data_IF_579691179322
#
_entry.id   IF_579691179322
#
_cell.length_a   1.000
_cell.length_b   1.000
_cell.length_c   1.000
_cell.angle_alpha   90.00
_cell.angle_beta   90.00
_cell.angle_gamma   90.00
#
_symmetry.space_group_name_H-M   'P 1'
#
loop_
_entity.id
_entity.type
_entity.pdbx_description
1 polymer ?
#
# COMPACT_ATOMS: atom_id res chain seq x y z
N UNK A 1 -2.86 -19.43 1.29
CA UNK A 1 -2.16 -18.36 1.75
C UNK A 1 -0.92 -18.06 3.05
N UNK A 2 -2.25 -18.02 4.03
CA UNK A 2 -1.47 -18.20 5.62
C UNK A 2 -0.31 -19.25 5.27
N UNK A 3 -0.22 -20.57 4.91
CA UNK A 3 0.14 -21.57 5.09
C UNK A 3 1.85 -21.48 4.13
N UNK A 4 1.86 -20.41 3.30
CA UNK A 4 2.72 -19.70 2.67
C UNK A 4 3.44 -18.65 3.15
N UNK A 5 3.01 -18.45 4.21
CA UNK A 5 3.89 -16.70 4.85
C UNK A 5 3.32 -15.67 4.29
N UNK A 6 1.97 -15.53 3.47
CA UNK A 6 1.66 -14.35 2.70
C UNK A 6 1.16 -13.84 4.44
N UNK A 7 1.13 -12.24 4.54
CA UNK A 7 0.08 -11.37 5.34
C UNK A 7 -0.77 -10.70 4.80
N UNK A 8 -1.66 -9.88 5.70
CA UNK A 8 -2.82 -9.42 5.35
C UNK A 8 -2.25 -7.47 5.11
N UNK A 9 -2.75 -7.07 4.30
CA UNK A 9 -3.14 -5.82 4.00
C UNK A 9 -4.44 -5.70 4.12
N UNK A 10 -4.88 -4.98 5.25
CA UNK A 10 -6.44 -5.08 5.64
C UNK A 10 -6.49 -2.79 5.08
N UNK A 11 -8.13 -2.76 4.74
CA UNK A 11 -8.80 -1.50 4.51
C UNK A 11 -9.69 -1.24 5.47
N UNK A 12 -10.25 -2.15 6.25
CA UNK A 12 -11.70 -2.02 7.25
C UNK A 12 -11.08 -2.58 8.13
N UNK A 13 -12.33 -2.46 9.27
CA UNK A 13 -12.51 -3.18 10.68
C UNK A 13 -12.99 -4.95 10.16
N UNK A 14 -13.56 -4.86 9.59
CA UNK A 14 -14.13 -6.34 8.74
C UNK A 14 -13.32 -7.04 7.89
N UNK A 15 -12.04 -6.45 7.50
CA UNK A 15 -11.05 -7.00 6.47
C UNK A 15 -10.28 -7.61 8.01
N UNK A 16 -9.94 -6.62 9.30
CA UNK A 16 -9.02 -7.19 10.11
C UNK A 16 -10.07 -8.23 10.94
N UNK A 17 -10.89 -8.50 11.20
CA UNK A 17 -11.52 -9.17 11.67
C UNK A 17 -12.05 -10.58 11.24
N UNK A 18 -11.82 -10.64 9.57
CA UNK A 18 -11.62 -11.80 9.17
C UNK A 18 -10.50 -12.53 9.01
N UNK A 19 -9.45 -11.31 8.98
CA UNK A 19 -7.79 -12.08 8.93
C UNK A 19 -7.51 -12.81 10.59
N UNK A 20 -8.17 -12.25 11.39
CA UNK A 20 -8.20 -12.78 12.62
C UNK A 20 -9.00 -14.23 12.65
N UNK A 21 -10.53 -14.41 12.04
CA UNK A 21 -10.93 -15.74 11.79
C UNK A 21 -10.41 -16.51 10.76
N UNK A 22 -9.20 -16.23 10.16
CA UNK A 22 -8.59 -16.77 9.13
C UNK A 22 -7.41 -17.43 9.75
N UNK A 23 -7.22 -16.64 11.15
CA UNK A 23 -5.88 -17.40 11.90
C UNK A 23 -4.76 -16.68 11.58
N UNK A 24 -4.71 -15.27 11.24
CA UNK A 24 -3.80 -14.27 11.32
C UNK A 24 -4.20 -13.79 12.65
N UNK A 25 -3.21 -13.78 13.28
CA UNK A 25 -2.74 -13.49 15.06
C UNK A 25 -1.87 -12.45 15.27
N UNK A 26 -1.69 -11.06 15.03
CA UNK A 26 -0.61 -10.16 15.82
C UNK A 26 0.08 -10.28 16.94
N UNK A 27 -0.48 -11.46 17.59
CA UNK A 27 -0.22 -11.50 18.91
C UNK A 27 1.47 -12.28 18.68
N UNK A 28 0.98 -13.32 17.65
CA UNK A 28 1.88 -14.20 17.28
C UNK A 28 3.07 -13.97 16.48
N UNK A 29 2.59 -13.15 15.41
CA UNK A 29 2.97 -12.68 14.60
C UNK A 29 2.98 -11.18 14.28
N UNK A 30 3.30 -10.02 14.71
CA UNK A 30 3.20 -8.23 14.96
C UNK A 30 2.89 -7.99 13.47
N UNK A 31 3.32 -8.34 12.59
CA UNK A 31 2.74 -7.88 11.33
C UNK A 31 2.04 -8.82 10.36
N UNK A 32 1.78 -10.15 10.90
CA UNK A 32 0.76 -10.81 10.05
C UNK A 32 -0.55 -9.63 9.22
N UNK A 33 -0.84 -8.64 10.20
CA UNK A 33 -1.95 -8.06 9.31
C UNK A 33 -1.24 -6.29 9.50
N UNK A 34 -1.47 -5.49 8.31
CA UNK A 34 -1.08 -4.11 8.86
C UNK A 34 -2.59 -3.23 8.41
N UNK A 35 -2.85 -2.64 8.68
CA UNK A 35 -4.17 -1.71 8.64
C UNK A 35 -3.56 -0.38 7.49
N UNK A 36 -4.13 -0.11 6.10
CA UNK A 36 -3.90 0.23 5.24
C UNK A 36 -4.81 1.40 4.66
N UNK A 37 -5.20 2.27 5.43
CA UNK A 37 -6.84 2.98 4.98
C UNK A 37 -6.21 4.66 4.61
N UNK A 38 -7.12 5.75 3.82
CA UNK A 38 -6.92 6.85 4.03
C UNK A 38 -8.18 7.61 5.34
N UNK A 39 -8.82 6.53 5.84
CA UNK A 39 -9.27 7.29 7.10
C UNK A 39 -9.97 5.84 7.87
N UNK A 40 -9.08 6.59 9.08
CA UNK A 40 -9.95 5.39 10.27
C UNK A 40 -10.61 6.16 11.39
N UNK A 41 -12.22 5.50 11.43
CA UNK A 41 -13.01 5.58 12.27
C UNK A 41 -12.70 5.24 13.82
N UNK A 42 -13.15 5.59 14.82
CA UNK A 42 -13.35 5.75 16.39
C UNK A 42 -13.23 3.56 16.51
N UNK A 43 -13.96 3.06 15.94
CA UNK A 43 -14.25 1.54 16.17
C UNK A 43 -12.93 0.79 15.28
N UNK A 44 -12.57 1.58 14.30
CA UNK A 44 -11.17 0.72 13.42
C UNK A 44 -10.07 1.26 14.47
N UNK A 45 -10.21 2.31 14.81
CA UNK A 45 -8.88 3.00 15.92
C UNK A 45 -8.66 2.41 16.95
N UNK A 46 -9.56 1.76 17.90
CA UNK A 46 -10.01 0.63 19.12
C UNK A 46 -9.32 -0.20 19.05
N UNK A 47 -10.07 -0.68 17.84
CA UNK A 47 -9.15 -2.62 17.65
C UNK A 47 -7.62 -2.52 16.83
N UNK A 48 -7.41 -1.47 16.11
CA UNK A 48 -6.03 -1.46 15.80
C UNK A 48 -5.77 -1.38 17.57
N UNK A 49 -5.88 -0.37 18.06
CA UNK A 49 -5.06 -0.03 19.40
C UNK A 49 -4.84 -1.21 19.67
N UNK A 50 -6.12 -2.41 20.44
CA UNK A 50 -5.99 -3.31 20.93
C UNK A 50 -5.55 -4.81 20.67
N UNK A 51 -5.07 -4.40 18.92
CA UNK A 51 -4.49 -5.36 18.28
C UNK A 51 -2.56 -4.76 18.28
N UNK A 52 -2.53 -3.95 18.66
CA UNK A 52 -1.37 -3.48 17.47
C UNK A 52 -0.71 -4.00 16.63
N UNK A 53 -1.96 -3.88 15.83
CA UNK A 53 -1.98 -4.04 14.29
C UNK A 53 -1.28 -2.62 13.85
N UNK A 54 -0.01 -2.86 12.87
CA UNK A 54 0.49 -1.70 11.95
C UNK A 54 -0.24 -0.66 11.59
N UNK A 55 -0.07 0.73 11.62
CA UNK A 55 -0.66 1.49 10.68
C UNK A 55 -0.17 1.92 9.35
N UNK A 56 -0.33 1.74 7.85
CA UNK A 56 -0.11 2.72 7.08
C UNK A 56 -0.82 4.14 6.98
N UNK A 57 -0.20 5.12 7.07
CA UNK A 57 -0.89 6.29 7.51
C UNK A 57 -0.87 6.97 6.47
N UNK A 58 -1.81 7.12 5.82
CA UNK A 58 -1.56 8.00 4.41
C UNK A 58 -1.85 9.49 5.03
N UNK A 59 -2.29 10.18 5.90
CA UNK A 59 -2.34 11.34 6.29
C UNK A 59 -1.34 11.95 7.62
N UNK A 60 -0.87 12.77 7.60
CA UNK A 60 -0.29 13.64 9.26
C UNK A 60 -1.65 13.45 10.21
N UNK A 61 -2.74 13.81 9.84
CA UNK A 61 -3.75 13.62 10.95
C UNK A 61 -4.00 12.07 11.21
N UNK A 62 -3.83 11.69 10.11
CA UNK A 62 -4.19 9.94 10.46
C UNK A 62 -3.21 9.37 11.85
N UNK A 63 -1.99 10.13 11.24
CA UNK A 63 -0.95 9.53 12.60
C UNK A 63 -1.16 10.49 13.66
N UNK A 64 -1.62 11.57 13.74
CA UNK A 64 -1.86 12.21 15.15
C UNK A 64 -2.97 11.95 15.93
N UNK A 65 -3.69 11.23 15.55
CA UNK A 65 -5.20 10.59 15.77
C UNK A 65 -4.94 9.43 16.47
N UNK A 66 -3.74 8.53 15.97
CA UNK A 66 -2.97 7.04 16.30
C UNK A 66 -2.51 7.77 17.38
N UNK A 67 -1.90 8.47 17.75
CA UNK A 67 -0.68 8.86 18.84
C UNK A 67 -1.65 9.31 19.73
N UNK A 68 -2.44 9.88 19.81
CA UNK A 68 -3.02 10.12 21.08
C UNK A 68 -3.37 9.20 21.50
N UNK A 69 -4.30 8.10 20.73
CA UNK A 69 -5.13 6.73 21.10
C UNK A 69 -3.74 5.90 21.88
N UNK A 70 -2.67 5.92 21.29
CA UNK A 70 -2.00 4.86 21.35
C UNK A 70 -0.65 4.78 21.09
N UNK A 71 0.21 6.06 21.88
CA UNK A 71 1.44 6.18 21.54
C UNK A 71 2.60 5.02 21.57
N UNK A 72 3.53 5.47 20.73
CA UNK A 72 4.38 4.28 20.55
C UNK A 72 4.23 2.79 19.77
N UNK A 73 3.05 3.17 19.11
CA UNK A 73 2.04 2.53 17.86
C UNK A 73 3.24 2.25 16.89
N UNK A 74 3.42 0.98 16.22
CA UNK A 74 4.17 0.50 15.07
C UNK A 74 3.40 1.62 13.58
N UNK A 75 4.20 2.26 13.01
CA UNK A 75 3.42 2.98 11.69
C UNK A 75 4.12 2.77 10.38
N UNK A 76 3.59 2.95 9.39
CA UNK A 76 4.31 2.98 8.46
C UNK A 76 3.64 4.47 7.85
N UNK A 77 4.69 5.17 6.48
CA UNK A 77 3.93 6.03 5.76
C UNK A 77 3.87 5.86 4.76
N UNK A 78 2.45 6.40 4.01
CA UNK A 78 2.04 6.05 2.98
C UNK A 78 2.73 7.42 2.29
N UNK A 79 3.75 7.33 1.55
CA UNK A 79 4.32 8.53 0.46
C UNK A 79 3.75 8.83 -0.35
N UNK A 80 2.74 10.19 -1.03
CA UNK A 80 2.88 10.25 -2.60
C UNK A 80 3.99 11.21 -2.36
N UNK A 81 4.80 10.65 -3.82
CA UNK A 81 5.90 11.28 -4.26
C UNK A 81 5.61 12.78 -5.28
N UNK A 82 4.42 13.08 -5.42
CA UNK A 82 4.19 14.06 -6.37
C UNK A 82 3.70 13.80 -7.82
N UNK A 83 4.01 12.54 -8.11
CA UNK A 83 3.44 12.12 -9.24
C UNK A 83 2.56 10.56 -9.48
N UNK A 84 2.45 10.16 -10.38
CA UNK A 84 1.69 9.36 -10.85
C UNK A 84 1.34 8.60 -12.12
N UNK A 85 0.92 7.38 -12.45
CA UNK A 85 0.54 6.91 -13.18
C UNK A 85 -0.04 5.63 -12.94
N UNK A 86 -1.85 5.59 -13.68
CA UNK A 86 -2.47 4.51 -13.90
C UNK A 86 -3.08 3.78 -14.91
N UNK A 87 -3.61 2.86 -15.46
CA UNK A 87 -4.52 2.73 -16.92
C UNK A 87 -5.86 3.98 -16.98
N UNK A 88 -6.05 4.65 -16.43
CA UNK A 88 -6.84 5.87 -16.25
C UNK A 88 -6.46 6.57 -15.19
N UNK A 89 -7.32 7.62 -15.23
CA UNK A 89 -7.30 9.06 -14.36
C UNK A 89 -7.73 8.36 -12.88
N UNK A 90 -8.76 7.46 -13.13
CA UNK A 90 -9.35 7.27 -11.80
C UNK A 90 -8.43 6.13 -10.87
N UNK A 91 -7.45 5.77 -11.58
CA UNK A 91 -6.56 4.70 -10.67
C UNK A 91 -5.07 5.21 -10.42
N UNK A 92 -5.14 6.25 -10.90
CA UNK A 92 -4.31 6.95 -10.35
C UNK A 92 -4.03 7.24 -9.11
N UNK A 93 -3.03 6.84 -8.07
CA UNK A 93 -3.24 6.84 -6.63
C UNK A 93 -1.84 7.63 -6.22
N UNK A 94 -1.25 8.57 -7.04
CA UNK A 94 -0.09 9.58 -6.88
C UNK A 94 -0.12 10.88 -7.74
N UNK A 95 0.40 11.76 -7.32
CA UNK A 95 0.37 13.00 -7.76
C UNK A 95 -0.61 14.28 -7.20
N UNK A 96 -0.68 15.24 -7.99
CA UNK A 96 -1.74 16.47 -7.31
C UNK A 96 -2.92 15.78 -7.24
N UNK A 97 -3.37 15.12 -7.97
CA UNK A 97 -5.14 14.32 -8.30
C UNK A 97 -5.51 13.46 -7.64
N UNK A 98 -4.70 12.92 -6.62
CA UNK A 98 -4.94 12.02 -6.14
C UNK A 98 -4.87 11.80 -4.42
N UNK A 99 -5.47 11.38 -3.31
CA UNK A 99 -5.77 12.07 -2.21
C UNK A 99 -5.13 10.71 -1.17
N UNK A 100 -4.43 10.21 -2.01
CA UNK A 100 -3.85 8.86 -1.28
C UNK A 100 -2.32 9.43 -0.61
N UNK A 101 -1.82 9.05 0.15
CA UNK A 101 -0.68 9.23 0.65
C UNK A 101 -0.68 10.67 1.44
N UNK A 102 0.79 10.57 2.47
CA UNK A 102 1.20 12.16 2.67
C UNK A 102 2.12 12.55 1.89
N UNK A 103 2.04 13.77 1.34
CA UNK A 103 2.61 14.52 0.46
C UNK A 103 4.04 14.41 0.80
N UNK A 104 4.98 14.56 -0.20
CA UNK A 104 6.39 14.77 0.06
C UNK A 104 6.68 15.57 0.66
N UNK A 105 6.21 16.42 0.29
CA UNK A 105 6.88 17.84 0.95
C UNK A 105 6.08 17.92 2.77
N UNK A 106 5.53 17.11 3.05
CA UNK A 106 4.76 17.29 4.49
C UNK A 106 5.31 16.25 5.33
N UNK A 107 6.23 15.50 5.06
CA UNK A 107 7.09 14.46 5.82
C UNK A 107 7.93 14.80 7.10
N UNK A 108 8.17 16.51 6.83
CA UNK A 108 8.57 17.17 8.27
C UNK A 108 7.52 16.86 9.23
N UNK A 109 6.05 17.33 8.76
CA UNK A 109 5.33 17.34 9.64
C UNK A 109 4.97 15.97 10.29
N UNK A 110 5.33 14.85 9.50
CA UNK A 110 4.93 13.24 10.24
C UNK A 110 5.67 12.83 10.91
N UNK A 111 7.48 13.43 10.68
CA UNK A 111 8.58 13.45 11.47
C UNK A 111 7.76 14.10 13.01
N UNK A 112 7.78 15.19 13.09
CA UNK A 112 7.16 15.62 14.03
C UNK A 112 5.83 15.10 15.22
N UNK A 113 5.00 14.55 14.28
CA UNK A 113 4.28 13.20 15.18
C UNK A 113 4.73 12.09 15.53
N UNK A 114 5.55 11.73 15.04
CA UNK A 114 5.99 10.52 15.14
C UNK A 114 6.87 10.81 16.15
N UNK A 115 7.68 11.93 16.59
CA UNK A 115 8.41 11.99 17.81
C UNK A 115 7.42 12.45 18.93
N UNK A 116 6.47 13.14 18.63
CA UNK A 116 5.86 13.88 19.65
C UNK A 116 5.05 12.61 20.07
N UNK A 117 4.52 11.49 19.36
CA UNK A 117 3.73 10.47 20.73
C UNK A 117 4.62 9.44 20.04
N UNK A 118 6.08 9.56 20.30
CA UNK A 118 7.18 7.89 20.04
C UNK A 118 6.36 7.24 18.90
N UNK A 119 5.66 6.89 18.20
CA UNK A 119 5.40 6.45 17.22
C UNK A 119 6.88 5.26 16.09
N UNK A 120 6.57 4.05 16.04
CA UNK A 120 7.88 3.82 15.73
C UNK A 120 7.60 3.14 14.16
N UNK A 121 8.32 3.79 13.55
CA UNK A 121 8.52 4.26 12.05
C UNK A 121 8.87 2.57 11.55
N UNK A 122 8.05 1.88 11.05
CA UNK A 122 8.66 0.31 10.57
C UNK A 122 8.98 0.51 9.02
N UNK A 123 8.34 1.52 8.09
CA UNK A 123 8.93 1.72 7.22
C UNK A 123 8.31 2.57 6.19
N UNK A 124 8.40 3.23 4.69
CA UNK A 124 8.23 3.56 3.21
C UNK A 124 7.17 3.02 2.65
N UNK A 125 5.99 3.49 2.31
CA UNK A 125 5.28 2.66 1.40
C UNK A 125 4.99 3.67 0.33
N UNK A 126 4.87 3.18 -1.06
CA UNK A 126 4.66 3.83 -2.10
C UNK A 126 3.31 2.64 -2.83
N UNK A 127 2.28 3.32 -3.04
CA UNK A 127 1.34 2.39 -3.60
C UNK A 127 0.92 3.63 -5.13
N UNK A 128 1.84 3.56 -6.52
CA UNK A 128 1.73 4.39 -7.15
C UNK A 128 1.07 3.46 -8.77
N UNK A 129 -0.16 3.41 -8.68
CA UNK A 129 -0.71 3.18 -10.08
C UNK A 129 -0.70 1.57 -9.91
N UNK A 130 -0.94 1.14 -11.08
CA UNK A 130 -1.04 -0.21 -12.07
C UNK A 130 -0.78 -0.07 -12.84
N UNK A 131 0.39 -1.69 -13.66
CA UNK A 131 0.11 -1.70 -15.05
C UNK A 131 2.10 -2.16 -15.12
N UNK A 132 2.05 -2.33 -16.44
CA UNK A 132 3.56 -2.77 -16.82
C UNK A 132 4.24 -1.69 -17.52
N UNK A 133 4.26 -0.59 -17.44
CA UNK A 133 5.12 0.67 -17.26
C UNK A 133 6.66 0.45 -16.26
N UNK A 134 7.26 0.04 -17.02
CA UNK A 134 8.48 -0.40 -15.87
C UNK A 134 9.38 1.25 -16.12
N UNK A 135 9.60 2.03 -16.94
CA UNK A 135 10.24 3.36 -17.20
C UNK A 135 9.07 4.39 -15.92
N UNK A 136 8.16 4.01 -15.43
CA UNK A 136 7.87 4.48 -14.49
C UNK A 136 7.76 3.77 -13.43
N UNK A 137 7.93 2.34 -13.04
CA UNK A 137 8.19 1.88 -12.16
C UNK A 137 9.42 2.00 -11.33
N UNK A 138 11.04 2.27 -12.67
CA UNK A 138 11.87 2.96 -12.58
C UNK A 138 11.74 4.45 -11.53
N UNK A 139 11.30 4.95 -12.16
CA UNK A 139 11.05 6.38 -11.28
C UNK A 139 10.30 6.66 -9.71
N UNK A 140 9.93 5.47 -9.99
CA UNK A 140 9.10 5.21 -8.38
C UNK A 140 9.75 4.81 -7.43
N UNK A 141 10.76 3.25 -7.94
CA UNK A 141 11.90 3.11 -7.52
C UNK A 141 13.12 4.07 -7.06
N UNK A 142 13.54 4.92 -7.66
CA UNK A 142 13.98 6.38 -7.46
C UNK A 142 13.37 7.06 -6.78
N UNK A 143 12.36 7.14 -6.61
CA UNK A 143 11.59 8.18 -5.37
C UNK A 143 11.34 7.36 -4.00
N UNK A 144 11.37 6.18 -4.36
CA UNK A 144 11.67 5.84 -2.45
C UNK A 144 13.09 5.81 -2.44
N UNK A 145 13.95 5.76 -3.21
CA UNK A 145 15.14 6.03 -2.96
C UNK A 145 15.35 7.30 -1.96
N UNK A 146 15.03 8.05 -2.86
CA UNK A 146 15.25 9.40 -2.41
C UNK A 146 14.19 9.95 -1.32
N UNK A 147 13.25 9.69 -1.07
CA UNK A 147 12.28 10.18 0.13
C UNK A 147 13.05 9.34 1.23
N UNK A 148 13.25 8.01 1.38
CA UNK A 148 14.30 7.52 2.50
C UNK A 148 15.53 8.12 3.18
N UNK A 149 16.37 8.75 1.89
CA UNK A 149 17.52 9.20 1.89
C UNK A 149 17.30 10.77 3.01
N UNK A 150 16.26 11.52 2.06
CA UNK A 150 15.62 12.85 2.03
C UNK A 150 15.28 13.26 3.77
N UNK A 151 14.34 11.82 4.37
CA UNK A 151 13.39 12.18 5.17
C UNK A 151 14.62 11.65 6.73
N UNK A 152 15.94 10.65 6.51
CA UNK A 152 17.11 10.57 7.71
C UNK A 152 16.59 9.75 8.66
N UNK A 153 15.23 9.27 8.87
CA UNK A 153 15.09 8.16 9.15
C UNK A 153 15.17 6.60 9.12
N UNK A 154 15.62 5.89 10.63
CA UNK A 154 15.98 4.33 10.51
C UNK A 154 14.74 3.69 9.65
N UNK A 155 14.80 3.04 9.19
CA UNK A 155 13.26 1.67 8.88
C UNK A 155 13.83 0.34 8.63
N UNK A 156 12.97 -0.61 9.02
CA UNK A 156 13.28 -1.99 9.28
C UNK A 156 12.71 -2.37 7.91
N UNK A 157 11.93 -1.62 6.72
CA UNK A 157 11.01 -2.11 5.98
C UNK A 157 10.99 -1.09 4.29
N UNK A 158 10.92 -1.40 3.42
CA UNK A 158 10.22 -0.68 2.09
C UNK A 158 8.86 -1.32 1.61
N UNK A 159 8.10 -0.55 1.48
CA UNK A 159 6.62 -1.33 0.49
C UNK A 159 6.37 -0.63 -0.73
N UNK A 160 6.64 -1.77 -1.80
CA UNK A 160 6.00 -1.05 -2.74
C UNK A 160 5.15 -1.23 -3.30
N UNK A 161 4.08 -1.10 -2.33
CA UNK A 161 2.58 -1.04 -3.11
C UNK A 161 2.00 -2.48 -3.47
N UNK A 162 0.73 -2.41 -4.09
CA UNK A 162 0.14 -3.28 -4.64
C UNK A 162 0.14 -2.87 -6.46
N UNK A 163 -0.64 -3.21 -7.30
CA UNK A 163 -0.65 -2.86 -8.64
C UNK A 163 0.22 -3.59 -9.54
N UNK A 164 0.32 -5.04 -9.02
CA UNK A 164 1.03 -6.13 -10.41
C UNK A 164 -0.36 -6.21 -11.10
N UNK A 165 -0.91 -5.81 -12.41
CA UNK A 165 -1.40 -6.54 -13.47
C UNK A 165 -1.64 -7.57 -13.84
N UNK A 166 -2.70 -8.29 -14.74
CA UNK A 166 -3.00 -9.39 -14.91
C UNK A 166 -3.34 -9.14 -16.62
N UNK A 167 -3.25 -9.91 -17.56
CA UNK A 167 -4.50 -9.79 -18.45
C UNK A 167 -5.56 -9.48 -18.39
N UNK A 168 -6.59 -9.07 -18.95
CA UNK A 168 -8.11 -9.21 -19.15
C UNK A 168 -8.61 -9.48 -20.52
N UNK A 169 -7.57 -9.43 -21.53
CA UNK A 169 -7.68 -9.79 -22.74
C UNK A 169 -6.71 -10.36 -23.67
N UNK A 170 -7.12 -11.78 -24.36
CA UNK A 170 -6.48 -12.03 -25.12
C UNK A 170 -5.41 -10.97 -26.24
N UNK A 171 -4.07 -11.49 -25.13
CA UNK A 171 -2.84 -10.24 -26.52
C UNK A 171 -2.28 -9.08 -25.81
N UNK A 172 -3.31 -9.13 -24.37
CA UNK A 172 -2.05 -8.17 -23.57
C UNK A 172 -1.03 -8.68 -22.94
N UNK A 173 -0.16 -7.31 -22.31
CA UNK A 173 1.02 -8.41 -21.43
C UNK A 173 0.82 -8.40 -20.34
N UNK A 174 1.49 -9.48 -20.11
CA UNK A 174 1.74 -10.07 -18.57
C UNK A 174 2.83 -9.28 -18.13
N UNK A 175 2.77 -9.07 -16.51
CA UNK A 175 3.92 -8.21 -15.91
C UNK A 175 4.77 -9.61 -15.61
N UNK A 176 6.13 -8.90 -16.48
CA UNK A 176 7.67 -9.59 -15.88
C UNK A 176 8.14 -9.60 -14.37
N UNK A 177 7.55 -10.67 -13.38
CA UNK A 177 7.89 -10.42 -12.04
C UNK A 177 9.40 -10.79 -11.81
N UNK A 178 10.03 -10.84 -12.19
CA UNK A 178 11.14 -11.13 -12.26
C UNK A 178 12.30 -9.62 -12.49
N UNK A 179 11.77 -9.26 -13.38
CA UNK A 179 11.83 -7.75 -13.80
C UNK A 179 11.42 -6.77 -13.01
N UNK A 180 10.00 -6.68 -12.31
CA UNK A 180 9.58 -6.50 -11.39
C UNK A 180 10.42 -6.19 -10.29
N UNK A 181 10.70 -7.72 -9.91
CA UNK A 181 11.48 -8.04 -8.52
C UNK A 181 13.02 -6.86 -8.39
N UNK A 182 13.33 -7.55 -9.30
CA UNK A 182 15.24 -6.84 -10.06
C UNK A 182 14.79 -5.19 -9.81
N UNK A 183 14.03 -4.50 -10.57
CA UNK A 183 13.83 -2.54 -9.85
C UNK A 183 13.66 -2.48 -8.36
N UNK A 184 12.73 -3.23 -7.96
CA UNK A 184 12.70 -3.02 -6.66
C UNK A 184 13.46 -3.77 -5.64
N UNK A 185 14.13 -4.53 -5.97
CA UNK A 185 15.15 -4.95 -4.99
C UNK A 185 16.85 -3.95 -5.19
N UNK A 186 17.10 -3.71 -6.71
CA UNK A 186 17.93 -2.62 -6.57
C UNK A 186 17.64 -1.53 -5.55
N UNK A 187 16.35 -0.81 -5.58
CA UNK A 187 16.35 0.51 -5.10
C UNK A 187 16.50 -0.12 -3.07
N UNK A 188 15.89 -1.17 -2.72
CA UNK A 188 16.10 -2.14 -1.57
C UNK A 188 17.78 -1.67 -1.17
N UNK A 189 18.82 -2.50 -2.11
CA UNK A 189 19.71 -2.65 -1.53
C UNK A 189 20.84 -1.31 -1.68
N UNK A 190 20.43 -0.25 -2.32
CA UNK A 190 20.47 0.99 -2.13
C UNK A 190 20.13 1.79 -0.72
N UNK A 191 19.13 1.98 -0.29
CA UNK A 191 18.16 2.00 0.98
C UNK A 191 19.30 1.40 2.03
N UNK A 192 19.51 -0.22 1.60
CA UNK A 192 20.17 -0.72 3.14
C UNK A 192 21.57 -0.50 3.61
N UNK A 193 22.31 0.13 1.76
CA UNK A 193 23.51 0.45 1.53
C UNK A 193 23.89 2.07 2.28
N UNK A 194 22.34 3.19 2.58
CA UNK A 194 22.50 4.07 3.30
C UNK A 194 22.11 4.06 4.61
N UNK A 195 21.28 3.30 5.40
CA UNK A 195 21.19 2.52 6.35
C UNK A 195 22.14 1.99 6.92
N UNK A 196 23.26 1.25 6.33
CA UNK A 196 23.96 0.38 6.86
C UNK A 196 23.40 -0.79 7.64
N UNK A 197 22.38 -1.45 7.62
CA UNK A 197 21.80 -2.39 7.69
C UNK A 197 20.45 -3.22 6.47
N UNK A 198 20.48 -4.64 6.81
CA UNK A 198 19.54 -4.99 5.73
C UNK A 198 17.97 -4.59 5.88
N UNK A 199 17.70 -4.02 4.60
CA UNK A 199 15.77 -3.58 4.70
C UNK A 199 15.23 -5.19 4.20
N UNK A 200 14.03 -4.72 4.78
CA UNK A 200 12.91 -5.51 4.11
C UNK A 200 12.28 -4.94 3.11
N UNK A 201 11.82 -5.88 1.95
CA UNK A 201 10.86 -5.69 0.84
C UNK A 201 9.65 -6.08 0.43
N UNK A 202 8.75 -5.75 0.74
CA UNK A 202 7.00 -5.88 0.93
C UNK A 202 6.51 -5.42 0.01
N UNK A 203 5.71 -6.21 -0.71
CA UNK A 203 4.53 -6.07 -1.77
C UNK A 203 3.00 -6.00 -1.59
N UNK A 204 2.40 -5.69 -1.99
CA UNK A 204 0.57 -6.21 -1.47
C UNK A 204 -0.16 -6.76 -3.06
N UNK A 205 0.47 -7.75 -3.66
CA UNK A 205 -0.65 -8.54 -4.89
C UNK A 205 -1.84 -8.49 -5.20
N UNK A 206 -2.98 -7.79 -4.62
CA UNK A 206 -4.37 -8.50 -4.41
C UNK A 206 -4.79 -8.99 -5.62
N UNK A 207 -5.05 -8.08 -6.47
CA UNK A 207 -5.48 -8.83 -8.26
C UNK A 207 -4.89 -9.79 -8.67
N UNK A 208 -3.58 -9.63 -8.63
CA UNK A 208 -2.55 -10.91 -9.47
C UNK A 208 -2.92 -11.74 -8.46
N UNK A 209 -3.10 -11.96 -7.47
CA UNK A 209 -3.12 -13.50 -6.80
C UNK A 209 -4.23 -14.26 -7.19
N UNK A 210 -5.82 -13.54 -7.11
CA UNK A 210 -7.14 -13.87 -6.72
C UNK A 210 -7.58 -13.75 -8.16
N UNK A 211 -7.45 -12.46 -9.07
CA UNK A 211 -8.39 -12.59 -10.06
C UNK A 211 -9.05 -13.76 -11.49
N UNK A 212 -7.66 -14.02 -11.70
CA UNK A 212 -7.70 -15.54 -12.88
C UNK A 212 -8.20 -16.68 -12.20
N UNK A 213 -8.14 -16.04 -11.07
CA UNK A 213 -9.32 -17.74 -10.13
C UNK A 213 -10.35 -18.04 -9.89
N UNK A 214 -10.89 -16.48 -10.20
CA UNK A 214 -12.50 -16.80 -10.16
C UNK A 214 -13.62 -15.89 -11.16
N UNK A 215 -14.97 -16.08 -11.67
CA UNK A 215 -15.18 -15.46 -12.83
C UNK A 215 -16.83 -14.53 -11.96
N UNK A 216 -17.41 -13.24 -12.49
CA UNK A 216 -18.53 -13.25 -12.12
C UNK A 216 -19.31 -13.38 -13.47
N UNK A 217 -20.45 -14.29 -12.51
CA UNK A 217 -21.47 -14.75 -13.56
C UNK A 217 -22.73 -13.95 -13.69
N UNK A 218 -23.16 -12.87 -14.14
CA UNK A 218 -24.51 -12.23 -14.22
C UNK A 218 -25.19 -12.08 -15.33
N UNK A 219 -26.71 -11.75 -14.78
CA UNK A 219 -27.87 -12.23 -16.09
C UNK A 219 -28.02 -11.04 -16.65
N UNK A 220 -28.06 -11.00 -17.83
CA UNK A 220 -28.40 -9.30 -18.87
C UNK A 220 -29.94 -9.59 -18.49
N UNK A 221 -30.30 -8.14 -17.67
CA UNK A 221 -31.89 -7.79 -17.47
C UNK A 221 -32.46 -6.89 -18.74
N UNK A 222 -31.64 -6.07 -18.76
CA UNK A 222 -32.25 -5.39 -20.38
C UNK A 222 -30.94 -4.75 -21.20
N UNK A 223 -31.32 -4.44 -22.44
CA UNK A 223 -29.97 -3.44 -23.19
C UNK A 223 -31.13 -2.44 -23.79
N UNK A 224 -30.27 -0.93 -23.93
CA UNK A 224 -31.03 -0.08 -24.21
C UNK A 224 -30.06 0.58 -25.15
N UNK A 225 -30.00 1.29 -26.31
CA UNK A 225 -30.07 1.97 -27.37
C UNK A 225 -29.88 3.40 -26.85
N UNK A 226 -28.61 4.11 -27.20
CA UNK A 226 -28.82 5.61 -26.89
C UNK A 226 -27.55 6.24 -27.69
N UNK A 227 -28.23 6.36 -28.58
CA UNK A 227 -28.18 7.12 -29.76
C UNK A 227 -27.01 5.82 -30.10
N UNK A 228 -25.09 6.04 -30.62
CA UNK A 228 -24.66 5.23 -31.12
C UNK A 228 -23.80 4.11 -30.17
N UNK A 229 -24.59 4.21 -28.90
CA UNK A 229 -23.88 3.37 -27.83
C UNK A 229 -24.94 2.72 -26.80
N UNK A 230 -24.41 1.34 -27.10
CA UNK A 230 -25.81 0.14 -26.53
C UNK A 230 -24.74 -0.20 -24.78
N UNK A 231 -25.98 -0.07 -23.77
CA UNK A 231 -26.05 -0.44 -22.49
C UNK A 231 -26.70 -1.75 -22.28
N UNK A 232 -25.98 -2.58 -21.55
CA UNK A 232 -26.14 -3.93 -21.00
C UNK A 232 -26.54 -4.01 -19.41
N UNK A 233 -27.76 -4.06 -18.84
CA UNK A 233 -28.17 -3.59 -18.04
C UNK A 233 -28.27 -5.56 -16.79
#
# INVERSE_FOLDING_TARGET
MREQGVKVDSVSLGEIERALVAGFDPKTDPDAIVFTADVIDEATLARVHELQVPVNAGSVDMLEQLGQVSPGHRVWLRVNPGFGHGHSQKTNTGGENSKHGIWYADMPAALDVLQRYNLKLVGIHMHIGSGVDYAHLEQVCGAMVRQVVDFGQDLEAISAGGGLSIPYREGEETIDTDHYYGLWSAARDQIAAHLGHAVKLEIEPGRFLVAEAGVLVAQVRSVKEMGSRHFVL
#
